data_IF_108116028756
#
_entry.id   IF_108116028756
#
_cell.length_a   1.000
_cell.length_b   1.000
_cell.length_c   1.000
_cell.angle_alpha   90.00
_cell.angle_beta   90.00
_cell.angle_gamma   90.00
#
_symmetry.space_group_name_H-M   'P 1'
#
loop_
_entity.id
_entity.type
_entity.pdbx_description
1 polymer ?
#
# COMPACT_ATOMS: atom_id res chain seq x y z
N UNK A 1 16.09 32.22 -9.19
CA UNK A 1 16.05 33.97 -9.11
C UNK A 1 15.56 33.62 -7.59
N UNK A 2 16.57 33.45 -6.04
CA UNK A 2 16.10 33.00 -4.74
C UNK A 2 16.25 34.72 -4.22
N UNK A 3 15.31 35.10 -3.87
CA UNK A 3 15.47 36.18 -2.94
C UNK A 3 14.18 36.99 -2.16
N UNK A 4 13.67 35.76 -1.33
CA UNK A 4 13.14 36.08 -0.69
C UNK A 4 13.76 35.99 0.86
N UNK A 5 13.87 37.07 1.08
CA UNK A 5 14.32 37.15 2.78
C UNK A 5 13.08 36.94 3.72
N UNK A 6 13.19 35.69 4.19
CA UNK A 6 11.84 35.19 4.63
C UNK A 6 11.76 36.24 6.13
N UNK A 7 10.75 37.18 6.23
CA UNK A 7 10.30 37.89 7.18
C UNK A 7 10.44 37.44 8.58
N UNK A 8 10.17 36.55 8.81
CA UNK A 8 10.58 35.48 10.50
C UNK A 8 12.19 35.56 10.60
N UNK A 9 12.77 35.46 9.69
CA UNK A 9 14.81 36.33 9.99
C UNK A 9 14.85 37.58 9.91
N UNK A 10 14.08 38.26 9.59
CA UNK A 10 14.17 39.65 10.07
C UNK A 10 13.91 40.33 10.93
N UNK A 11 12.46 39.54 11.68
CA UNK A 11 12.25 40.21 12.86
C UNK A 11 12.87 39.44 13.95
N UNK A 12 13.26 38.17 13.94
CA UNK A 12 14.53 37.45 14.68
C UNK A 12 15.63 38.36 14.79
N UNK A 13 16.56 38.96 14.00
CA UNK A 13 17.61 39.61 13.86
C UNK A 13 17.15 40.91 14.37
N UNK A 14 16.28 41.69 14.39
CA UNK A 14 15.73 42.99 14.86
C UNK A 14 15.54 42.55 16.74
N UNK A 15 14.59 41.55 17.13
CA UNK A 15 14.67 40.76 18.07
C UNK A 15 15.83 41.07 19.16
N UNK A 16 17.24 40.31 18.35
CA UNK A 16 18.25 39.69 18.82
C UNK A 16 19.10 40.92 19.16
N UNK A 17 18.98 41.95 18.03
CA UNK A 17 19.90 43.76 18.52
C UNK A 17 19.46 44.11 19.75
N UNK A 18 17.80 44.31 19.56
CA UNK A 18 17.06 44.63 20.63
C UNK A 18 17.43 43.78 21.64
N UNK A 19 17.74 43.06 22.34
CA UNK A 19 17.99 42.59 23.57
C UNK A 19 19.76 42.90 23.79
N UNK A 20 20.25 42.60 22.74
CA UNK A 20 21.50 43.14 23.03
C UNK A 20 21.37 44.32 23.40
N UNK A 21 21.27 45.29 23.19
CA UNK A 21 21.38 46.94 23.04
C UNK A 21 20.11 47.15 24.70
N UNK A 22 19.29 46.28 25.37
CA UNK A 22 19.02 46.87 26.49
C UNK A 22 19.71 45.83 27.11
N UNK A 23 20.10 44.51 26.56
CA UNK A 23 21.09 44.21 28.36
C UNK A 23 22.35 45.25 28.55
N UNK A 24 23.21 45.94 27.36
CA UNK A 24 24.19 46.49 27.59
C UNK A 24 24.17 47.47 28.18
N UNK A 25 23.10 48.19 27.89
CA UNK A 25 22.18 49.56 28.91
C UNK A 25 22.41 49.16 29.94
N UNK A 26 21.42 48.17 30.33
CA UNK A 26 21.17 47.59 31.65
C UNK A 26 22.10 47.23 32.91
N UNK A 27 23.15 46.49 32.09
CA UNK A 27 24.72 46.49 32.78
C UNK A 27 25.22 47.75 33.10
N UNK A 28 25.34 48.59 31.99
CA UNK A 28 26.21 49.68 32.15
C UNK A 28 25.78 50.73 33.38
N UNK A 29 23.96 50.73 33.40
CA UNK A 29 22.88 51.69 34.51
C UNK A 29 23.36 50.81 35.47
N UNK A 30 23.49 49.39 35.75
CA UNK A 30 23.70 48.63 37.38
C UNK A 30 25.04 48.72 37.58
N UNK A 31 26.03 48.83 36.66
CA UNK A 31 27.14 48.90 37.23
C UNK A 31 27.43 50.91 37.63
N UNK A 32 27.03 51.45 36.47
CA UNK A 32 26.90 53.06 37.48
C UNK A 32 25.93 52.89 39.06
N UNK A 33 25.23 52.34 38.77
CA UNK A 33 24.61 52.08 40.13
C UNK A 33 25.79 52.20 41.62
N UNK A 34 26.19 50.87 40.95
CA UNK A 34 26.91 49.67 42.11
C UNK A 34 28.18 50.51 42.30
N UNK A 35 28.66 51.45 41.05
CA UNK A 35 29.64 52.18 41.75
C UNK A 35 29.69 53.65 42.53
N UNK A 36 28.09 54.16 41.86
CA UNK A 36 27.76 55.14 42.61
C UNK A 36 27.16 54.73 44.98
N UNK A 37 26.48 53.76 44.98
CA UNK A 37 26.43 53.35 46.18
C UNK A 37 26.64 52.95 47.09
N UNK A 38 27.50 51.72 46.18
CA UNK A 38 28.06 50.45 47.10
C UNK A 38 29.53 50.57 47.70
N UNK A 39 30.32 51.37 47.14
CA UNK A 39 32.09 51.49 47.55
C UNK A 39 32.67 49.80 47.16
N UNK A 40 32.20 49.45 46.54
CA UNK A 40 32.97 47.72 46.32
C UNK A 40 34.18 47.70 45.72
N UNK A 41 35.43 47.95 46.97
CA UNK A 41 36.91 47.38 46.17
C UNK A 41 36.96 46.50 45.70
N UNK A 42 36.61 46.05 44.56
CA UNK A 42 36.25 44.44 43.62
C UNK A 42 37.79 44.60 43.16
N UNK A 43 39.48 44.18 44.14
CA UNK A 43 40.44 43.63 43.89
C UNK A 43 41.45 45.36 42.79
N UNK A 44 41.86 46.19 43.29
CA UNK A 44 42.14 46.78 43.13
C UNK A 44 44.08 47.16 43.85
N UNK A 45 44.83 46.20 43.28
CA UNK A 45 46.26 46.54 43.58
C UNK A 45 46.78 47.91 42.79
N UNK A 46 46.63 49.10 43.16
CA UNK A 46 46.93 50.72 42.59
C UNK A 46 46.44 50.64 40.86
N UNK A 47 45.66 51.15 40.87
CA UNK A 47 45.28 51.92 39.95
C UNK A 47 44.56 50.94 38.22
N UNK A 48 44.82 49.32 38.74
CA UNK A 48 44.56 48.84 37.22
C UNK A 48 43.20 48.56 36.90
N UNK A 49 42.38 49.10 36.09
CA UNK A 49 40.58 48.84 35.45
C UNK A 49 41.00 47.60 35.27
N UNK A 50 41.45 46.53 35.12
CA UNK A 50 42.01 45.30 34.49
C UNK A 50 40.70 44.43 35.05
N UNK A 51 40.15 44.25 36.50
CA UNK A 51 39.96 43.27 37.09
C UNK A 51 37.71 43.45 36.69
N UNK A 52 37.40 44.77 36.56
CA UNK A 52 36.11 44.99 36.01
C UNK A 52 36.37 45.35 34.50
N UNK A 53 36.88 45.56 33.79
CA UNK A 53 36.69 45.00 31.99
C UNK A 53 37.02 43.09 32.13
N UNK A 54 37.55 42.36 32.86
CA UNK A 54 37.88 41.21 32.83
C UNK A 54 36.21 40.76 33.56
N UNK A 55 35.40 41.15 33.91
CA UNK A 55 33.71 40.76 34.51
C UNK A 55 33.18 41.20 33.38
N UNK A 56 32.96 42.58 33.09
CA UNK A 56 32.03 42.98 31.74
C UNK A 56 32.38 42.17 30.70
N UNK A 57 34.06 41.49 30.31
CA UNK A 57 33.96 40.71 29.51
C UNK A 57 33.46 39.12 29.25
N UNK A 58 33.96 38.39 30.19
CA UNK A 58 33.29 37.39 30.66
C UNK A 58 31.54 37.51 31.04
N UNK A 59 30.86 38.44 31.34
CA UNK A 59 29.57 38.35 31.38
C UNK A 59 29.00 38.77 29.79
N UNK A 60 29.24 39.61 29.17
CA UNK A 60 29.07 39.53 27.72
C UNK A 60 29.36 38.12 26.61
N UNK A 61 30.28 38.04 26.78
CA UNK A 61 30.99 36.55 26.14
C UNK A 61 29.82 35.35 26.71
N UNK A 62 29.11 34.92 27.64
CA UNK A 62 28.40 34.19 28.17
C UNK A 62 26.65 34.58 27.69
N UNK A 63 26.55 35.85 27.30
CA UNK A 63 25.58 36.39 26.60
C UNK A 63 25.61 36.39 25.48
N UNK A 64 26.66 36.63 24.72
CA UNK A 64 26.77 36.64 23.37
C UNK A 64 26.62 35.10 22.66
N UNK A 65 27.27 34.06 23.54
CA UNK A 65 26.92 32.41 23.69
C UNK A 65 25.85 31.95 23.52
N UNK A 66 24.83 32.45 24.93
CA UNK A 66 23.68 31.92 25.19
C UNK A 66 22.51 32.10 24.07
N UNK A 67 22.72 33.50 22.96
CA UNK A 67 22.30 34.13 22.46
C UNK A 67 22.34 33.54 20.93
N UNK A 68 23.50 32.95 21.06
CA UNK A 68 23.63 32.58 19.81
C UNK A 68 23.64 31.24 19.47
N UNK A 69 23.21 29.88 21.03
CA UNK A 69 23.17 28.65 21.26
C UNK A 69 21.43 28.93 21.39
N UNK A 70 20.32 30.03 21.53
CA UNK A 70 19.54 30.03 21.49
C UNK A 70 18.88 29.85 19.89
N UNK A 71 19.89 31.08 19.08
CA UNK A 71 19.23 31.77 17.63
C UNK A 71 19.58 30.14 17.34
N UNK A 72 20.46 29.36 17.06
CA UNK A 72 20.85 28.37 16.29
C UNK A 72 19.45 27.40 16.68
N UNK A 73 19.77 27.06 18.05
CA UNK A 73 18.44 25.86 18.91
C UNK A 73 17.24 26.46 17.71
N UNK A 74 16.78 27.74 17.40
CA UNK A 74 15.38 28.57 16.70
C UNK A 74 15.58 27.86 15.97
N UNK A 75 16.31 27.62 14.68
CA UNK A 75 16.74 27.81 13.50
C UNK A 75 16.56 25.95 13.30
N UNK A 76 17.19 25.37 13.99
CA UNK A 76 17.39 24.10 13.66
C UNK A 76 15.81 23.12 14.06
N UNK A 77 15.23 24.18 15.51
CA UNK A 77 13.83 23.66 15.44
C UNK A 77 12.25 23.43 14.46
N UNK A 78 13.00 25.12 13.91
CA UNK A 78 12.12 25.10 12.53
C UNK A 78 12.28 24.13 11.62
N UNK A 79 13.51 24.21 10.57
CA UNK A 79 13.80 22.53 10.02
C UNK A 79 13.26 21.78 10.48
N UNK A 80 13.75 21.44 11.63
CA UNK A 80 13.25 19.58 11.91
C UNK A 80 11.58 20.02 12.10
N UNK A 81 10.65 21.09 12.11
CA UNK A 81 9.20 20.74 12.52
C UNK A 81 8.94 20.74 10.79
N UNK A 82 9.62 21.56 9.32
CA UNK A 82 9.19 21.65 8.33
C UNK A 82 9.29 20.30 8.09
N UNK A 83 10.62 19.02 8.34
CA UNK A 83 10.66 17.93 8.10
C UNK A 83 10.01 16.48 8.71
N UNK A 84 9.34 17.14 9.74
CA UNK A 84 8.05 16.30 10.59
C UNK A 84 6.72 16.36 10.11
N UNK A 85 6.48 17.75 9.38
CA UNK A 85 5.18 17.48 8.30
C UNK A 85 5.10 16.95 6.96
N UNK A 86 6.43 17.47 6.06
CA UNK A 86 6.67 16.92 5.31
C UNK A 86 6.72 15.29 5.50
N UNK A 87 7.54 14.70 6.34
CA UNK A 87 7.43 12.92 6.34
C UNK A 87 6.11 12.50 6.62
N UNK A 88 5.57 13.12 7.51
CA UNK A 88 4.18 12.81 8.16
C UNK A 88 2.74 12.64 6.52
N UNK A 89 3.42 13.93 5.79
CA UNK A 89 2.49 13.90 4.21
C UNK A 89 2.65 13.02 3.49
N UNK A 90 4.41 12.49 3.56
CA UNK A 90 4.51 11.31 2.53
C UNK A 90 4.23 10.00 3.47
N UNK A 91 3.78 9.52 4.64
CA UNK A 91 3.16 8.33 4.79
C UNK A 91 2.31 8.07 4.43
N UNK A 92 1.07 9.59 4.96
CA UNK A 92 -0.33 9.80 4.76
C UNK A 92 -0.34 9.30 3.03
N UNK A 93 0.17 10.04 2.15
CA UNK A 93 0.61 9.63 0.63
C UNK A 93 0.73 7.77 0.46
N UNK A 94 1.27 7.38 0.86
CA UNK A 94 1.78 5.92 0.64
C UNK A 94 1.16 4.88 1.10
N UNK A 95 0.24 5.70 2.54
CA UNK A 95 -1.02 4.69 3.07
C UNK A 95 -1.95 4.71 2.47
N UNK A 96 -2.79 6.35 1.63
CA UNK A 96 -3.68 6.01 0.46
C UNK A 96 -3.55 5.23 -0.84
N UNK A 97 -2.24 4.90 -1.10
CA UNK A 97 -1.64 4.68 -2.52
C UNK A 97 -1.96 3.11 -2.13
N UNK A 98 -1.47 2.54 -0.83
CA UNK A 98 -1.75 1.22 -0.21
C UNK A 98 -2.79 0.49 -0.34
N UNK A 99 -3.94 1.71 0.20
CA UNK A 99 -5.50 1.43 0.50
C UNK A 99 -6.07 1.32 -1.08
N UNK A 100 -5.87 2.14 -2.07
CA UNK A 100 -6.32 1.98 -3.16
C UNK A 100 -5.80 0.62 -4.27
N UNK A 101 -4.56 0.19 -3.53
CA UNK A 101 -4.18 -1.03 -4.16
C UNK A 101 -4.59 -2.49 -4.18
N UNK A 102 -4.85 -2.50 -2.54
CA UNK A 102 -5.59 -3.30 -1.65
C UNK A 102 -6.92 -3.36 -2.18
N UNK A 103 -7.67 -2.17 -2.52
CA UNK A 103 -9.22 -2.29 -2.65
C UNK A 103 -9.14 -2.60 -4.37
N UNK A 104 -8.42 -2.53 -5.58
CA UNK A 104 -8.21 -3.05 -7.04
C UNK A 104 -7.56 -4.43 -6.57
N UNK A 105 -6.74 -4.69 -6.04
CA UNK A 105 -6.54 -6.26 -5.24
C UNK A 105 -7.74 -7.19 -5.42
N UNK A 106 -8.51 -6.44 -4.25
CA UNK A 106 -10.00 -7.63 -3.38
C UNK A 106 -11.08 -7.27 -5.08
N UNK A 107 -11.01 -6.04 -5.68
CA UNK A 107 -12.00 -6.39 -6.56
C UNK A 107 -11.21 -7.22 -7.90
N UNK A 108 -9.89 -7.38 -8.33
CA UNK A 108 -9.49 -8.22 -9.19
C UNK A 108 -10.15 -10.00 -8.48
N UNK A 109 -9.89 -10.02 -7.29
CA UNK A 109 -9.79 -11.24 -7.00
C UNK A 109 -11.81 -11.85 -6.89
N UNK A 110 -12.16 -10.54 -6.66
CA UNK A 110 -13.91 -11.09 -6.54
C UNK A 110 -14.69 -10.95 -8.20
N UNK A 111 -13.20 -10.51 -8.96
CA UNK A 111 -13.93 -10.51 -10.16
C UNK A 111 -13.73 -11.65 -11.14
N UNK A 112 -12.41 -12.39 -10.75
CA UNK A 112 -12.22 -13.76 -10.95
C UNK A 112 -12.74 -14.64 -10.78
N UNK A 113 -12.94 -15.06 -9.22
CA UNK A 113 -13.79 -16.27 -8.56
C UNK A 113 -15.45 -15.56 -9.02
N UNK A 114 -15.87 -14.61 -9.50
CA UNK A 114 -16.98 -14.72 -10.04
C UNK A 114 -17.27 -15.09 -11.74
N UNK A 115 -15.96 -14.85 -12.54
CA UNK A 115 -15.60 -15.32 -13.67
C UNK A 115 -15.88 -16.91 -13.27
N UNK A 116 -14.62 -17.64 -12.79
CA UNK A 116 -14.48 -18.97 -13.07
C UNK A 116 -15.71 -19.67 -12.59
N UNK A 117 -16.14 -19.27 -11.45
CA UNK A 117 -17.60 -19.47 -11.40
C UNK A 117 -18.93 -20.08 -12.29
N UNK A 118 -19.16 -18.65 -13.23
CA UNK A 118 -20.08 -18.74 -14.20
C UNK A 118 -19.32 -19.61 -15.52
N UNK A 119 -18.13 -19.98 -15.71
CA UNK A 119 -17.47 -20.47 -16.52
C UNK A 119 -17.43 -22.17 -16.02
N UNK A 120 -16.90 -22.51 -14.93
CA UNK A 120 -17.40 -23.67 -14.74
C UNK A 120 -19.15 -24.34 -14.61
N UNK A 121 -19.82 -23.55 -14.42
CA UNK A 121 -21.34 -23.84 -14.22
C UNK A 121 -21.53 -23.98 -16.36
N UNK A 122 -21.09 -23.27 -16.97
CA UNK A 122 -20.90 -23.62 -18.27
C UNK A 122 -20.45 -24.59 -18.45
N UNK A 123 -19.25 -25.03 -18.07
CA UNK A 123 -18.54 -26.30 -18.13
C UNK A 123 -19.35 -27.46 -17.82
N UNK A 124 -19.98 -27.23 -16.66
CA UNK A 124 -20.99 -28.62 -15.71
C UNK A 124 -22.49 -28.62 -17.21
N UNK A 125 -22.79 -27.34 -17.30
CA UNK A 125 -23.82 -27.61 -18.48
C UNK A 125 -23.54 -28.10 -19.58
N UNK A 126 -22.71 -28.04 -20.00
CA UNK A 126 -22.38 -28.61 -21.37
C UNK A 126 -21.85 -30.54 -21.69
N UNK A 127 -20.70 -30.21 -20.15
CA UNK A 127 -20.47 -31.73 -19.71
C UNK A 127 -21.88 -32.64 -19.30
N UNK A 128 -22.91 -32.37 -19.13
CA UNK A 128 -23.62 -33.26 -18.90
C UNK A 128 -24.64 -33.17 -19.52
N UNK A 129 -24.71 -31.86 -20.52
CA UNK A 129 -25.21 -31.81 -22.62
C UNK A 129 -24.88 -33.46 -22.91
N UNK A 130 -23.40 -33.13 -23.07
CA UNK A 130 -22.39 -34.52 -23.55
C UNK A 130 -22.81 -35.94 -23.11
N UNK A 131 -23.22 -35.75 -21.81
CA UNK A 131 -23.01 -36.86 -21.23
C UNK A 131 -24.56 -37.56 -21.49
N UNK A 132 -25.56 -36.79 -21.61
CA UNK A 132 -26.76 -36.76 -22.08
C UNK A 132 -26.90 -37.70 -23.84
N UNK A 133 -26.19 -37.07 -24.46
CA UNK A 133 -26.38 -37.38 -26.18
C UNK A 133 -25.54 -39.21 -25.48
N UNK A 134 -24.25 -39.05 -25.27
CA UNK A 134 -23.56 -40.24 -25.01
C UNK A 134 -24.56 -41.30 -24.36
N UNK A 135 -25.42 -41.25 -23.56
CA UNK A 135 -26.49 -42.03 -22.96
C UNK A 135 -27.48 -42.49 -24.57
N UNK A 136 -27.90 -41.79 -24.68
CA UNK A 136 -29.01 -42.12 -26.28
C UNK A 136 -28.33 -42.48 -27.03
N UNK A 137 -26.64 -42.23 -27.45
CA UNK A 137 -25.88 -42.89 -28.23
C UNK A 137 -25.75 -44.68 -28.15
N UNK A 138 -25.91 -44.90 -27.16
CA UNK A 138 -25.82 -45.95 -26.12
C UNK A 138 -26.58 -46.86 -26.27
N UNK A 139 -28.00 -46.12 -26.34
CA UNK A 139 -29.38 -46.36 -26.23
C UNK A 139 -30.09 -46.83 -27.88
N UNK A 140 -29.69 -46.18 -28.57
CA UNK A 140 -30.33 -46.26 -29.83
C UNK A 140 -29.46 -47.09 -31.24
N UNK A 141 -30.20 -47.79 -32.00
CA UNK A 141 -30.02 -49.11 -33.22
C UNK A 141 -29.30 -47.94 -34.30
N UNK A 142 -29.80 -46.66 -34.66
CA UNK A 142 -30.47 -46.59 -35.88
C UNK A 142 -29.41 -45.06 -35.58
N UNK A 143 -28.90 -44.06 -36.42
CA UNK A 143 -28.98 -42.44 -36.16
C UNK A 143 -27.76 -42.34 -34.94
N UNK A 144 -26.67 -43.09 -35.45
CA UNK A 144 -25.69 -43.04 -34.31
C UNK A 144 -24.79 -41.50 -34.97
N UNK A 145 -24.64 -41.52 -36.06
CA UNK A 145 -23.49 -40.21 -36.66
C UNK A 145 -23.98 -38.91 -36.54
N UNK A 146 -25.76 -38.46 -36.32
CA UNK A 146 -26.17 -37.61 -36.25
C UNK A 146 -25.86 -36.97 -34.49
N UNK A 147 -25.79 -38.08 -33.28
CA UNK A 147 -25.68 -37.95 -32.25
C UNK A 147 -23.79 -37.76 -32.30
N UNK A 148 -23.03 -38.50 -32.55
CA UNK A 148 -22.13 -38.27 -32.71
C UNK A 148 -21.51 -36.78 -33.47
N UNK A 149 -21.77 -36.08 -34.19
CA UNK A 149 -21.46 -35.01 -34.68
C UNK A 149 -22.09 -33.97 -33.49
N UNK A 150 -23.31 -33.57 -33.06
CA UNK A 150 -23.80 -32.83 -31.94
C UNK A 150 -22.77 -33.20 -30.76
N UNK A 151 -22.27 -34.29 -30.20
CA UNK A 151 -21.09 -34.81 -29.70
C UNK A 151 -20.12 -33.78 -29.64
N UNK A 152 -19.74 -33.95 -30.84
CA UNK A 152 -18.35 -33.00 -31.09
C UNK A 152 -18.15 -31.50 -31.12
N UNK A 153 -19.70 -31.28 -31.94
CA UNK A 153 -19.92 -29.80 -31.79
C UNK A 153 -20.24 -29.36 -29.96
N UNK A 154 -20.50 -29.85 -29.31
CA UNK A 154 -20.43 -29.61 -28.43
C UNK A 154 -19.08 -29.61 -27.37
N UNK A 155 -18.19 -30.38 -27.49
CA UNK A 155 -16.86 -30.77 -27.29
C UNK A 155 -16.07 -29.79 -27.71
N UNK A 156 -16.26 -29.47 -29.07
CA UNK A 156 -15.99 -28.18 -29.15
C UNK A 156 -16.17 -27.09 -28.37
N UNK A 157 -16.73 -26.79 -27.63
CA UNK A 157 -17.74 -25.29 -27.13
C UNK A 157 -16.92 -25.76 -25.55
N UNK A 158 -16.19 -27.07 -25.41
CA UNK A 158 -15.62 -26.89 -23.82
C UNK A 158 -14.15 -26.31 -23.51
N UNK A 159 -13.69 -26.44 -25.29
CA UNK A 159 -12.53 -25.39 -24.81
C UNK A 159 -12.03 -24.20 -24.83
N UNK A 160 -13.25 -23.22 -25.82
CA UNK A 160 -13.17 -21.96 -25.46
C UNK A 160 -13.36 -21.80 -23.51
N UNK A 161 -14.63 -22.47 -23.18
CA UNK A 161 -14.31 -22.33 -21.88
C UNK A 161 -13.35 -22.43 -20.72
N UNK A 162 -12.47 -23.51 -20.97
CA UNK A 162 -11.30 -23.67 -20.73
C UNK A 162 -10.19 -22.43 -20.69
N UNK A 163 -10.32 -22.03 -22.02
CA UNK A 163 -8.96 -20.76 -22.37
C UNK A 163 -9.69 -19.81 -21.36
N UNK A 164 -10.63 -19.65 -21.41
CA UNK A 164 -11.31 -18.22 -20.19
C UNK A 164 -10.92 -18.70 -19.29
N UNK A 165 -11.33 -19.56 -18.67
CA UNK A 165 -10.98 -20.09 -16.98
C UNK A 165 -9.57 -19.48 -17.11
N UNK A 166 -8.57 -20.49 -17.96
CA UNK A 166 -7.03 -20.29 -17.89
C UNK A 166 -6.72 -18.47 -18.10
N UNK A 167 -7.20 -17.68 -18.73
CA UNK A 167 -6.88 -16.41 -19.04
C UNK A 167 -7.03 -15.51 -17.85
N UNK A 168 -8.25 -16.19 -16.84
CA UNK A 168 -8.95 -15.28 -15.70
C UNK A 168 -7.49 -15.90 -14.33
N UNK A 169 -7.36 -17.00 -14.53
CA UNK A 169 -6.18 -17.57 -13.85
C UNK A 169 -5.10 -16.65 -13.78
N UNK A 170 -4.68 -16.32 -15.29
CA UNK A 170 -3.41 -15.65 -15.36
C UNK A 170 -3.55 -13.96 -14.89
N UNK A 171 -4.64 -13.90 -15.22
CA UNK A 171 -5.33 -12.83 -14.99
C UNK A 171 -4.57 -11.91 -13.25
N UNK A 172 -5.32 -12.99 -12.42
CA UNK A 172 -5.65 -12.87 -11.05
C UNK A 172 -4.20 -13.95 -10.72
N UNK A 173 -3.32 -13.98 -10.71
CA UNK A 173 -2.11 -14.37 -10.38
C UNK A 173 -1.67 -14.35 -9.55
N UNK A 174 -1.91 -12.90 -8.78
CA UNK A 174 -1.30 -11.83 -8.04
C UNK A 174 -2.01 -11.87 -6.69
N UNK A 175 -3.21 -12.71 -7.36
CA UNK A 175 -4.23 -12.30 -5.80
C UNK A 175 -5.30 -13.59 -5.52
N UNK A 176 -4.66 -14.87 -6.28
CA UNK A 176 -5.71 -16.25 -5.99
C UNK A 176 -4.45 -17.06 -5.18
N UNK A 177 -4.74 -17.60 -4.31
CA UNK A 177 -3.97 -18.49 -3.85
C UNK A 177 -3.32 -20.00 -4.88
N UNK A 178 -1.69 -20.24 -4.57
CA UNK A 178 -1.40 -20.73 -5.71
C UNK A 178 -2.02 -21.83 -5.70
N UNK A 179 -2.07 -22.90 -4.86
CA UNK A 179 -2.76 -24.22 -4.21
C UNK A 179 -4.40 -24.24 -5.22
N UNK A 180 -5.15 -23.10 -4.95
CA UNK A 180 -6.57 -22.96 -5.35
C UNK A 180 -5.82 -22.88 -6.98
N UNK A 181 -5.18 -22.25 -7.77
CA UNK A 181 -5.03 -22.16 -9.10
C UNK A 181 -4.68 -23.18 -9.35
N UNK A 182 -3.41 -24.01 -9.11
CA UNK A 182 -3.14 -25.48 -9.27
C UNK A 182 -4.33 -26.32 -9.48
N UNK A 183 -5.46 -26.16 -8.52
CA UNK A 183 -6.59 -26.83 -8.30
C UNK A 183 -7.64 -27.06 -9.77
N UNK A 184 -8.07 -25.50 -10.02
CA UNK A 184 -8.57 -25.54 -11.12
C UNK A 184 -7.97 -25.49 -12.21
N UNK A 185 -6.52 -25.47 -12.44
CA UNK A 185 -5.75 -26.12 -13.87
C UNK A 185 -6.23 -27.45 -13.74
N UNK A 186 -6.06 -28.33 -12.53
CA UNK A 186 -5.70 -29.82 -12.80
C UNK A 186 -7.46 -30.12 -12.94
N UNK A 187 -8.35 -29.45 -12.42
CA UNK A 187 -9.80 -29.85 -13.09
C UNK A 187 -10.35 -28.94 -14.76
N UNK A 188 -9.37 -28.21 -15.34
CA UNK A 188 -9.25 -27.55 -16.28
C UNK A 188 -8.39 -28.92 -17.36
N UNK A 189 -7.46 -29.25 -16.93
CA UNK A 189 -6.78 -30.09 -17.38
C UNK A 189 -8.28 -31.55 -17.49
N UNK A 190 -8.38 -32.19 -16.64
CA UNK A 190 -8.77 -33.26 -16.78
C UNK A 190 -10.03 -32.96 -17.68
N UNK A 191 -10.94 -32.24 -17.73
CA UNK A 191 -12.12 -31.35 -18.55
C UNK A 191 -11.62 -31.87 -20.02
N UNK A 192 -10.58 -31.06 -20.38
CA UNK A 192 -9.89 -30.58 -21.93
C UNK A 192 -8.91 -32.14 -22.46
N UNK A 193 -8.74 -32.67 -21.54
CA UNK A 193 -7.88 -34.68 -21.89
C UNK A 193 -9.61 -35.49 -21.82
N UNK A 194 -10.60 -34.88 -21.28
CA UNK A 194 -11.90 -36.07 -21.06
C UNK A 194 -12.27 -36.31 -22.61
N UNK A 195 -12.31 -37.25 -23.63
CA UNK A 195 -12.53 -37.58 -24.90
C UNK A 195 -13.73 -38.52 -24.90
N UNK A 196 -14.66 -38.34 -25.36
CA UNK A 196 -15.50 -39.66 -25.75
C UNK A 196 -14.79 -41.10 -26.01
N UNK A 197 -14.41 -41.99 -25.20
CA UNK A 197 -13.99 -43.31 -25.56
C UNK A 197 -15.33 -44.17 -26.22
N UNK A 198 -14.46 -45.13 -27.43
CA UNK A 198 -15.49 -45.79 -27.76
C UNK A 198 -14.64 -47.65 -27.39
N UNK A 199 -15.55 -48.15 -26.36
CA UNK A 199 -15.61 -49.32 -25.95
C UNK A 199 -16.49 -50.28 -26.35
N UNK A 200 -16.35 -51.14 -26.88
CA UNK A 200 -17.16 -52.35 -27.03
C UNK A 200 -18.49 -51.67 -27.74
N UNK A 201 -18.50 -50.82 -28.98
CA UNK A 201 -19.68 -50.03 -29.07
C UNK A 201 -20.65 -49.20 -28.70
N UNK A 202 -19.45 -48.78 -27.46
CA UNK A 202 -20.72 -48.03 -26.34
C UNK A 202 -19.52 -47.07 -26.01
N UNK A 203 -20.16 -45.44 -26.04
CA UNK A 203 -19.10 -44.33 -25.87
C UNK A 203 -19.40 -44.13 -24.19
N UNK A 204 -17.90 -44.17 -24.10
CA UNK A 204 -17.76 -43.57 -22.27
C UNK A 204 -16.99 -42.55 -22.13
N UNK A 205 -17.40 -41.87 -20.93
CA UNK A 205 -17.77 -40.42 -20.86
C UNK A 205 -17.59 -40.09 -19.14
N UNK A 206 -16.83 -39.99 -18.55
CA UNK A 206 -16.15 -39.39 -17.45
C UNK A 206 -17.00 -38.27 -16.18
N UNK A 207 -18.44 -38.15 -17.03
CA UNK A 207 -19.55 -37.19 -16.39
C UNK A 207 -19.22 -36.85 -14.85
N UNK A 208 -19.16 -37.97 -14.40
CA UNK A 208 -19.37 -37.99 -12.57
C UNK A 208 -18.27 -37.23 -11.99
N UNK A 209 -16.66 -38.02 -12.44
CA UNK A 209 -15.74 -37.48 -11.89
C UNK A 209 -15.49 -35.81 -12.02
N UNK A 210 -15.87 -35.54 -13.49
CA UNK A 210 -16.17 -34.21 -14.07
C UNK A 210 -16.54 -33.17 -12.78
N UNK A 211 -17.89 -33.41 -12.52
CA UNK A 211 -19.24 -33.12 -11.72
C UNK A 211 -18.58 -33.01 -10.53
N UNK A 212 -18.02 -33.55 -9.83
CA UNK A 212 -17.45 -34.04 -8.43
C UNK A 212 -15.97 -33.04 -8.37
N UNK A 213 -14.96 -33.25 -9.29
CA UNK A 213 -14.29 -31.81 -9.20
C UNK A 213 -14.59 -30.96 -9.22
N UNK A 214 -15.59 -30.20 -10.27
CA UNK A 214 -15.63 -28.94 -10.25
C UNK A 214 -16.75 -28.66 -8.94
N UNK A 215 -17.14 -29.50 -8.62
CA UNK A 215 -17.70 -29.03 -7.57
C UNK A 215 -17.23 -29.19 -6.25
N UNK A 216 -16.11 -29.51 -5.75
CA UNK A 216 -14.97 -29.71 -4.95
C UNK A 216 -14.33 -28.32 -4.93
N UNK A 217 -13.88 -27.94 -6.09
CA UNK A 217 -13.03 -26.39 -6.43
C UNK A 217 -13.74 -25.57 -6.26
N UNK A 218 -14.84 -25.07 -6.43
CA UNK A 218 -16.12 -24.50 -6.57
C UNK A 218 -16.78 -24.16 -5.60
N UNK A 219 -16.77 -25.29 -4.24
CA UNK A 219 -16.85 -24.82 -3.02
C UNK A 219 -15.75 -24.32 -2.08
N UNK A 220 -14.57 -24.40 -2.49
CA UNK A 220 -13.40 -24.07 -1.84
C UNK A 220 -13.03 -22.20 -2.02
N UNK A 221 -13.84 -21.83 -3.50
CA UNK A 221 -13.62 -20.51 -4.23
C UNK A 221 -14.17 -19.62 -3.05
N UNK A 222 -13.36 -18.83 -2.47
CA UNK A 222 -14.19 -17.64 -1.71
C UNK A 222 -15.91 -17.27 -2.01
N UNK A 223 -15.98 -17.07 -0.95
CA UNK A 223 -17.63 -16.28 -1.27
C UNK A 223 -17.70 -15.55 -0.52
N UNK A 224 -17.89 -14.06 -1.54
CA UNK A 224 -18.25 -12.62 -1.01
C UNK A 224 -19.61 -12.37 -0.80
N UNK A 225 -20.20 -11.88 0.59
CA UNK A 225 -21.52 -11.80 0.12
C UNK A 225 -21.81 -10.29 0.30
N UNK A 226 -22.64 -10.14 -0.69
CA UNK A 226 -23.51 -9.26 -0.94
C UNK A 226 -23.99 -8.71 0.43
N UNK A 227 -23.64 -7.80 1.23
CA UNK A 227 -23.90 -7.22 2.04
C UNK A 227 -24.78 -5.38 1.29
N UNK A 228 -25.63 -6.00 1.52
CA UNK A 228 -26.13 -4.42 0.92
C UNK A 228 -25.95 -3.55 1.65
N UNK A 229 -25.41 -2.59 1.04
CA UNK A 229 -24.80 -1.03 1.83
C UNK A 229 -26.32 -0.61 2.15
N UNK A 230 -26.70 -0.85 3.44
CA UNK A 230 -27.85 0.25 4.50
C UNK A 230 -27.28 1.70 4.36
#
# INVERSE_FOLDING_TARGET
MRKDSDPGRKRMILYIILQIVVITVGTIVLMLYLQYYQHIEFLTSDGDVSGWAGLIISTSIGIFISLAIMAYSDYYQDVLSEIAEETKDIALQQHRILQEQELLRQRRLKYAIYDIKNHFTTLLFTVGFVNRLVIEFNKKEDGKEEIIEKINEHMEKIKPAIEAIRSTLYFANDTLDPSLMEEINSVCKLIGESSTKEENGKLEFSYDDMKKKIYEVTGRLPVFENKPKN
#
